data_IF_988102163446
#
_entry.id   IF_988102163446
#
_cell.length_a   1.000
_cell.length_b   1.000
_cell.length_c   1.000
_cell.angle_alpha   90.00
_cell.angle_beta   90.00
_cell.angle_gamma   90.00
#
_symmetry.space_group_name_H-M   'P 1'
#
loop_
_entity.id
_entity.type
_entity.pdbx_description
1 polymer ?
#
# COMPACT_ATOMS: atom_id res chain seq x y z
N UNK A 1 -11.93 13.28 -9.86
CA UNK A 1 -10.54 13.51 -8.45
C UNK A 1 -9.66 13.37 -9.56
N UNK A 2 -8.43 13.98 -8.84
CA UNK A 2 -7.08 14.01 -9.76
C UNK A 2 -6.27 13.22 -9.21
N UNK A 3 -5.60 12.63 -10.00
CA UNK A 3 -4.70 11.12 -10.66
C UNK A 3 -3.42 11.50 -9.40
N UNK A 4 -3.31 12.49 -8.58
CA UNK A 4 -2.04 12.41 -7.47
C UNK A 4 -2.72 12.65 -6.10
N UNK A 5 -4.26 12.55 -6.36
CA UNK A 5 -5.20 12.93 -4.64
C UNK A 5 -4.17 12.09 -3.60
N UNK A 6 -3.87 10.61 -3.64
CA UNK A 6 -2.88 9.72 -2.25
C UNK A 6 -1.62 10.45 -2.22
N UNK A 7 -0.62 11.46 -2.92
CA UNK A 7 0.21 11.90 -3.05
C UNK A 7 -0.15 13.42 -2.21
N UNK A 8 -0.92 13.80 -2.52
CA UNK A 8 -1.37 14.87 -2.07
C UNK A 8 -1.94 15.12 -0.82
N UNK A 9 -2.83 13.93 -0.21
CA UNK A 9 -2.89 13.81 1.26
C UNK A 9 -2.03 13.52 1.89
N UNK A 10 -0.66 12.53 1.71
CA UNK A 10 0.26 12.33 2.63
C UNK A 10 0.99 13.16 2.57
N UNK A 11 1.32 14.16 1.55
CA UNK A 11 1.83 15.60 2.07
C UNK A 11 1.08 16.74 2.89
N UNK A 12 -0.34 16.56 3.00
CA UNK A 12 -1.09 17.50 3.69
C UNK A 12 -0.46 16.24 4.83
N UNK A 13 -0.64 15.57 5.36
CA UNK A 13 -0.13 14.82 6.67
C UNK A 13 0.94 15.38 7.65
N UNK A 14 1.96 15.14 6.35
CA UNK A 14 2.87 15.04 6.58
C UNK A 14 3.12 16.99 7.25
N UNK A 15 3.22 18.19 6.25
CA UNK A 15 2.65 19.09 6.80
C UNK A 15 1.86 19.37 8.12
N UNK A 16 1.00 18.81 8.48
CA UNK A 16 0.06 18.99 9.56
C UNK A 16 0.78 18.50 10.92
N UNK A 17 1.83 17.11 11.09
CA UNK A 17 2.89 16.95 11.35
C UNK A 17 4.02 17.98 12.33
N UNK A 18 4.67 18.77 10.73
CA UNK A 18 5.84 19.63 10.89
C UNK A 18 4.55 20.73 11.53
N UNK A 19 4.08 20.93 11.50
CA UNK A 19 3.14 22.18 12.19
C UNK A 19 2.93 21.53 13.67
N UNK A 20 2.43 20.41 13.91
CA UNK A 20 2.17 19.93 15.46
C UNK A 20 3.58 20.33 16.28
N UNK A 21 4.62 19.31 15.50
CA UNK A 21 6.11 19.49 16.52
C UNK A 21 6.65 20.82 16.44
N UNK A 22 6.52 21.83 15.84
CA UNK A 22 6.62 22.89 15.85
C UNK A 22 5.99 23.84 17.35
N UNK A 23 4.98 23.30 16.98
CA UNK A 23 3.93 24.26 18.32
C UNK A 23 4.12 23.46 19.62
N UNK A 24 4.66 22.14 19.52
CA UNK A 24 5.16 21.03 20.80
C UNK A 24 6.05 21.43 21.06
N UNK A 25 7.39 22.55 20.53
CA UNK A 25 8.42 22.97 20.82
C UNK A 25 9.70 21.66 20.42
N UNK A 26 9.15 20.58 20.11
CA UNK A 26 9.78 19.13 19.71
C UNK A 26 10.21 19.21 18.67
N UNK A 27 10.31 20.18 17.75
CA UNK A 27 10.39 20.58 16.02
C UNK A 27 11.60 21.36 15.66
N UNK A 28 12.58 21.35 16.17
CA UNK A 28 13.96 22.08 16.16
C UNK A 28 15.14 21.70 15.56
N UNK A 29 15.01 20.41 15.22
CA UNK A 29 15.54 19.63 14.47
C UNK A 29 14.71 19.06 13.20
N UNK A 30 13.26 19.42 13.19
CA UNK A 30 13.04 18.11 12.20
C UNK A 30 12.14 18.92 11.14
N UNK A 31 13.03 18.55 9.54
CA UNK A 31 12.14 19.11 8.15
C UNK A 31 10.91 18.09 7.61
N UNK A 32 10.35 18.74 7.01
CA UNK A 32 9.04 18.12 5.96
C UNK A 32 9.69 17.08 5.33
N UNK A 33 10.99 16.96 4.96
CA UNK A 33 11.37 15.73 4.23
C UNK A 33 11.31 14.96 5.13
N UNK A 34 11.72 15.03 6.34
CA UNK A 34 11.76 13.86 7.34
C UNK A 34 10.45 13.39 7.75
N UNK A 35 9.58 14.40 8.37
CA UNK A 35 7.95 14.36 7.69
C UNK A 35 7.43 13.18 6.41
N UNK A 36 7.75 13.95 5.62
CA UNK A 36 7.71 13.08 4.32
C UNK A 36 7.91 11.51 4.48
N UNK A 37 9.16 11.55 4.65
CA UNK A 37 9.70 10.28 5.11
C UNK A 37 8.99 8.91 5.73
N UNK A 38 8.83 9.75 7.37
CA UNK A 38 8.02 9.05 7.90
C UNK A 38 6.93 8.58 7.60
N UNK A 39 5.89 9.31 7.23
CA UNK A 39 4.87 9.00 6.67
C UNK A 39 4.39 7.83 5.32
N UNK A 40 5.44 7.82 4.68
CA UNK A 40 5.87 7.17 3.68
C UNK A 40 6.01 6.32 3.54
N UNK A 41 6.87 5.45 5.25
CA UNK A 41 6.94 4.26 6.16
C UNK A 41 6.14 3.75 6.76
N UNK A 42 4.56 4.74 7.36
CA UNK A 42 3.82 4.34 8.16
C UNK A 42 2.86 3.65 7.25
N UNK A 43 2.53 3.88 5.50
CA UNK A 43 1.78 3.94 4.80
C UNK A 43 2.81 2.47 3.73
N UNK A 44 3.69 1.99 4.29
CA UNK A 44 3.92 0.66 3.66
C UNK A 44 4.75 0.81 2.56
N UNK A 45 5.55 2.21 2.11
CA UNK A 45 6.90 2.05 1.50
C UNK A 45 7.99 2.61 1.94
N UNK A 46 9.22 2.43 1.25
CA UNK A 46 10.20 2.21 1.97
C UNK A 46 11.00 3.47 2.57
N UNK A 47 10.46 4.98 1.69
CA UNK A 47 11.00 6.42 1.81
C UNK A 47 9.70 7.17 0.83
N UNK A 48 10.12 9.02 0.69
CA UNK A 48 8.63 9.30 0.24
C UNK A 48 9.13 9.12 -1.36
N UNK A 49 9.99 9.32 -2.08
CA UNK A 49 10.25 8.61 -3.44
C UNK A 49 9.70 7.51 -3.84
N UNK A 50 9.67 6.20 -2.96
CA UNK A 50 8.90 5.57 -3.65
C UNK A 50 7.35 5.24 -4.04
N UNK A 51 7.15 6.03 -2.48
CA UNK A 51 5.63 6.20 -1.99
C UNK A 51 4.82 7.41 -3.32
N UNK A 52 5.70 8.29 -4.13
CA UNK A 52 5.34 9.66 -4.57
C UNK A 52 5.21 8.70 -5.88
N UNK A 53 6.02 7.76 -6.46
CA UNK A 53 6.21 7.22 -8.20
C UNK A 53 5.16 6.31 -7.49
N UNK A 54 4.91 5.12 -6.65
CA UNK A 54 3.69 4.10 -6.58
C UNK A 54 2.20 4.68 -6.55
N UNK A 55 2.18 5.64 -5.61
CA UNK A 55 0.90 6.40 -5.09
C UNK A 55 0.45 7.35 -6.68
N UNK A 56 1.53 7.87 -7.21
CA UNK A 56 1.21 8.71 -8.56
C UNK A 56 1.22 7.99 -9.33
N UNK A 57 1.21 6.93 -9.89
CA UNK A 57 0.99 5.96 -11.38
C UNK A 57 2.49 5.77 -12.14
N UNK A 58 3.28 6.19 -11.46
CA UNK A 58 4.60 6.50 -12.25
C UNK A 58 5.45 4.86 -12.46
N UNK A 59 5.02 3.75 -11.30
CA UNK A 59 5.52 2.64 -11.13
C UNK A 59 5.48 1.64 -12.33
N UNK A 60 6.38 1.04 -12.96
CA UNK A 60 6.70 0.24 -13.92
C UNK A 60 6.35 -0.92 -13.21
N UNK A 61 6.19 -2.18 -14.15
CA UNK A 61 5.60 -3.17 -13.85
C UNK A 61 6.59 -4.44 -13.12
N UNK A 62 7.67 -3.72 -13.41
CA UNK A 62 9.13 -4.93 -12.04
C UNK A 62 9.06 -4.19 -10.78
N UNK A 63 8.84 -2.99 -10.48
CA UNK A 63 9.52 -1.71 -9.65
C UNK A 63 8.42 -3.08 -8.30
N UNK A 64 9.17 -2.26 -7.11
CA UNK A 64 8.23 -2.65 -5.62
C UNK A 64 6.93 -1.92 -5.80
N UNK A 65 6.08 -2.37 -5.18
CA UNK A 65 4.94 -1.59 -5.22
C UNK A 65 4.77 -1.35 -3.58
N UNK A 66 5.33 -1.42 -2.91
CA UNK A 66 5.51 -1.31 -1.37
C UNK A 66 4.29 -2.63 -0.77
N UNK A 67 4.24 -2.15 0.64
CA UNK A 67 3.12 -2.76 1.80
C UNK A 67 1.74 -2.09 1.58
N UNK A 68 1.87 -1.17 0.97
CA UNK A 68 0.94 -0.46 0.98
C UNK A 68 -0.83 -1.28 0.75
N UNK A 69 -0.85 -2.19 0.02
CA UNK A 69 -2.51 -2.87 0.31
C UNK A 69 -2.19 -4.49 0.72
N UNK A 70 -0.95 -4.53 2.07
CA UNK A 70 -1.11 -5.76 2.46
C UNK A 70 -1.21 -5.03 4.39
N UNK A 71 -1.95 -5.47 5.10
CA UNK A 71 -2.08 -5.53 6.34
C UNK A 71 -1.73 -6.79 7.51
N UNK A 72 -0.75 -6.36 8.01
CA UNK A 72 -0.28 -7.39 9.11
C UNK A 72 -1.06 -8.14 10.00
N UNK A 73 -2.14 -7.57 10.06
CA UNK A 73 -3.14 -7.95 11.25
C UNK A 73 -4.38 -9.01 10.09
N UNK A 74 -3.98 -9.32 8.92
CA UNK A 74 -5.11 -10.21 8.06
C UNK A 74 -3.91 -11.42 7.65
N UNK A 75 -3.02 -12.00 8.77
CA UNK A 75 -2.55 -12.99 8.75
C UNK A 75 -3.53 -14.53 8.88
N UNK A 76 -4.60 -14.32 9.69
CA UNK A 76 -5.28 -15.43 9.86
C UNK A 76 -6.19 -14.84 8.42
N UNK A 77 -6.53 -14.73 7.68
CA UNK A 77 -7.29 -14.40 6.36
C UNK A 77 -7.00 -15.37 5.33
N UNK A 78 -7.45 -16.30 4.75
CA UNK A 78 -7.16 -16.33 3.62
C UNK A 78 -6.06 -16.18 2.19
N UNK A 79 -5.07 -15.89 1.91
CA UNK A 79 -4.46 -15.48 0.68
C UNK A 79 -3.53 -16.40 0.23
N UNK A 80 -3.71 -16.18 -1.14
CA UNK A 80 -3.16 -17.04 -2.35
C UNK A 80 -2.14 -16.50 -2.92
N UNK A 81 -0.97 -16.43 -2.70
CA UNK A 81 0.33 -15.73 -3.23
C UNK A 81 0.71 -16.29 -4.85
N UNK A 82 1.10 -15.36 -5.48
CA UNK A 82 1.53 -15.02 -6.89
C UNK A 82 2.63 -14.52 -6.98
N UNK A 83 4.14 -15.46 -7.88
CA UNK A 83 5.31 -14.48 -8.19
C UNK A 83 5.00 -13.53 -9.42
N UNK A 84 3.69 -13.88 -10.03
CA UNK A 84 4.02 -13.13 -11.57
C UNK A 84 2.08 -13.10 -11.77
N UNK A 85 1.91 -11.92 -12.55
CA UNK A 85 0.42 -11.25 -12.38
C UNK A 85 -0.50 -12.44 -13.36
N UNK A 86 0.52 -12.73 -14.40
CA UNK A 86 -0.38 -13.55 -15.81
C UNK A 86 -0.98 -14.94 -14.69
N UNK A 87 -0.10 -15.90 -13.82
CA UNK A 87 -1.01 -16.92 -13.09
C UNK A 87 -1.91 -16.44 -11.89
N UNK A 88 -1.85 -15.25 -11.75
CA UNK A 88 -2.85 -14.46 -10.38
C UNK A 88 -4.32 -14.25 -11.30
N UNK A 89 -4.07 -13.56 -12.49
CA UNK A 89 -5.13 -13.00 -13.27
C UNK A 89 -5.88 -14.27 -13.91
N UNK A 90 -5.41 -15.47 -13.99
CA UNK A 90 -5.88 -17.16 -14.71
C UNK A 90 -6.67 -17.42 -13.73
N UNK A 91 -6.26 -17.69 -12.16
CA UNK A 91 -7.21 -18.26 -10.85
C UNK A 91 -8.12 -16.98 -10.56
N UNK A 92 -7.67 -15.83 -10.67
CA UNK A 92 -9.04 -14.60 -10.35
C UNK A 92 -9.86 -14.86 -11.33
N UNK A 93 -9.66 -15.02 -12.66
CA UNK A 93 -10.49 -15.54 -13.59
C UNK A 93 -11.81 -16.41 -13.22
N UNK A 94 -11.24 -17.52 -12.40
CA UNK A 94 -11.96 -18.69 -12.13
C UNK A 94 -12.57 -18.26 -10.84
N UNK A 95 -12.42 -17.46 -9.81
CA UNK A 95 -12.88 -16.75 -8.58
C UNK A 95 -13.90 -15.58 -8.88
N UNK A 96 -14.88 -15.87 -8.54
CA UNK A 96 -16.40 -14.52 -8.34
C UNK A 96 -15.67 -13.58 -7.18
N UNK A 97 -15.34 -14.08 -6.43
CA UNK A 97 -15.44 -13.19 -5.15
C UNK A 97 -13.82 -12.82 -5.09
N UNK A 98 -13.26 -13.31 -5.80
CA UNK A 98 -11.40 -12.73 -5.83
C UNK A 98 -10.86 -11.16 -5.71
N UNK A 99 -10.35 -10.41 -4.98
CA UNK A 99 -9.55 -9.12 -5.10
C UNK A 99 -8.34 -9.75 -5.15
N UNK A 100 -7.40 -9.31 -6.74
CA UNK A 100 -6.01 -9.28 -6.68
C UNK A 100 -5.22 -7.83 -6.29
N UNK A 101 -4.03 -8.11 -5.51
CA UNK A 101 -3.77 -7.11 -4.77
C UNK A 101 -1.79 -7.25 -4.88
N UNK A 102 -1.66 -5.70 -4.96
CA UNK A 102 -0.29 -5.89 -5.37
C UNK A 102 0.84 -6.21 -4.16
N UNK A 103 2.28 -6.25 -3.80
CA UNK A 103 2.29 -6.85 -3.04
C UNK A 103 3.87 -6.23 -3.41
N UNK A 104 4.64 -5.75 -3.11
CA UNK A 104 6.50 -5.60 -3.52
C UNK A 104 6.37 -6.02 -4.96
N UNK A 105 6.65 -7.04 -5.27
CA UNK A 105 6.96 -7.49 -6.62
C UNK A 105 6.47 -8.97 -7.10
N UNK A 106 5.43 -9.24 -5.86
CA UNK A 106 4.26 -10.51 -6.17
C UNK A 106 3.51 -9.93 -6.13
N UNK A 107 2.30 -10.72 -6.49
CA UNK A 107 0.77 -10.23 -5.73
C UNK A 107 0.28 -11.25 -5.16
N UNK A 108 -1.18 -11.54 -4.90
CA UNK A 108 -1.64 -11.93 -3.66
C UNK A 108 -3.65 -12.14 -3.98
N UNK A 109 -3.79 -12.93 -4.09
CA UNK A 109 -5.54 -12.83 -4.47
C UNK A 109 -6.19 -13.02 -2.74
N UNK A 110 -6.95 -12.49 -2.52
CA UNK A 110 -7.98 -12.05 -1.55
C UNK A 110 -8.96 -12.25 -1.44
N UNK A 111 -10.09 -12.17 -0.08
CA UNK A 111 -11.10 -12.00 -0.17
C UNK A 111 -12.09 -11.22 0.47
N UNK A 112 -13.13 -10.74 0.54
CA UNK A 112 -14.05 -9.39 0.84
C UNK A 112 -13.38 -9.30 2.76
N UNK A 113 -13.31 -10.39 3.17
CA UNK A 113 -12.51 -10.16 4.95
C UNK A 113 -11.44 -9.62 4.86
N UNK A 114 -10.78 -9.49 3.88
CA UNK A 114 -9.46 -8.87 3.68
C UNK A 114 -9.20 -7.18 3.03
N UNK A 115 -10.61 -7.12 2.07
CA UNK A 115 -10.57 -5.57 1.64
C UNK A 115 -11.22 -4.75 2.59
N UNK A 116 -12.05 -5.55 3.58
CA UNK A 116 -12.88 -4.72 4.52
C UNK A 116 -11.66 -4.45 5.72
N UNK A 117 -10.66 -5.30 5.88
CA UNK A 117 -9.40 -4.85 7.63
C UNK A 117 -8.41 -3.70 6.24
N UNK A 118 -8.46 -3.69 5.18
CA UNK A 118 -7.56 -2.71 4.75
C UNK A 118 -8.39 -1.38 4.96
N UNK A 119 -9.63 -1.26 5.28
CA UNK A 119 -10.66 -0.04 5.24
C UNK A 119 -10.90 0.07 4.04
N UNK A 120 -11.51 -0.41 3.18
CA UNK A 120 -11.92 -0.38 2.02
C UNK A 120 -13.48 -0.92 1.87
N UNK A 121 -14.79 -0.88 1.49
CA UNK A 121 -15.72 -1.10 0.84
C UNK A 121 -15.14 -1.93 -0.41
N UNK A 122 -15.38 -3.62 -0.42
CA UNK A 122 -15.41 -4.36 -1.33
C UNK A 122 -16.55 -4.37 -2.37
N UNK A 123 -17.63 -3.72 -2.12
CA UNK A 123 -18.73 -2.78 -2.76
C UNK A 123 -18.66 -1.69 -3.72
N UNK A 124 -17.39 -1.51 -3.59
CA UNK A 124 -17.23 0.28 -3.95
C UNK A 124 -17.41 -0.10 -5.84
N UNK A 125 -17.80 0.32 -6.64
CA UNK A 125 -17.85 0.53 -8.05
C UNK A 125 -16.65 0.65 -8.77
N UNK A 126 -15.58 0.72 -7.80
CA UNK A 126 -14.55 0.58 -8.67
C UNK A 126 -13.07 -0.49 -8.16
N UNK A 127 -14.22 -1.16 -7.99
CA UNK A 127 -13.64 -2.78 -7.87
C UNK A 127 -13.44 -3.50 -9.36
N UNK A 128 -15.25 -3.57 -9.39
CA UNK A 128 -15.76 -3.81 -10.87
C UNK A 128 -14.80 -2.91 -11.86
N UNK A 129 -14.92 -1.97 -11.88
CA UNK A 129 -14.07 -0.94 -12.94
C UNK A 129 -12.76 -1.64 -13.22
N UNK A 130 -12.03 -2.17 -12.23
CA UNK A 130 -10.87 -2.73 -12.05
C UNK A 130 -11.02 -3.81 -12.67
N UNK A 131 -11.85 -5.06 -12.72
CA UNK A 131 -12.27 -6.08 -12.76
C UNK A 131 -11.38 -7.19 -11.58
N UNK A 132 -11.30 -6.33 -10.19
CA UNK A 132 -11.07 -6.65 -9.15
C UNK A 132 -9.87 -7.14 -9.10
N UNK A 133 -8.92 -6.46 -9.87
CA UNK A 133 -7.58 -6.40 -10.64
C UNK A 133 -6.75 -5.33 -10.34
N UNK A 134 -6.20 -4.88 -8.88
CA UNK A 134 -4.94 -3.87 -8.72
C UNK A 134 -3.96 -3.71 -9.49
N UNK A 135 -3.45 -4.76 -10.19
CA UNK A 135 -2.12 -5.11 -10.45
C UNK A 135 -2.46 -4.89 -12.23
N UNK A 136 -3.38 -4.93 -12.93
CA UNK A 136 -4.03 -4.86 -14.48
C UNK A 136 -4.11 -3.32 -14.13
N UNK A 137 -4.94 -2.66 -13.11
CA UNK A 137 -5.56 -2.12 -12.98
C UNK A 137 -5.13 -0.30 -12.41
N UNK A 138 -3.46 -0.51 -12.23
CA UNK A 138 -2.29 0.06 -11.91
C UNK A 138 -2.90 1.62 -12.56
N UNK A 139 -2.66 2.43 -12.02
CA UNK A 139 -2.30 4.11 -12.12
C UNK A 139 -4.19 4.42 -13.23
N UNK A 140 -4.94 3.68 -13.30
CA UNK A 140 -6.43 4.17 -13.50
C UNK A 140 -6.62 5.06 -12.43
N UNK A 141 -7.86 5.85 -12.94
CA UNK A 141 -8.52 6.85 -12.06
C UNK A 141 -9.53 6.01 -10.92
N UNK A 142 -9.29 4.13 -10.97
CA UNK A 142 -10.44 3.35 -10.10
C UNK A 142 -9.22 3.18 -9.15
N UNK A 143 -7.92 2.84 -9.47
CA UNK A 143 -7.41 2.66 -9.16
C UNK A 143 -6.76 3.25 -7.73
N UNK A 144 -6.37 5.18 -8.11
CA UNK A 144 -6.37 6.26 -7.94
C UNK A 144 -7.30 6.47 -6.67
N UNK A 145 -8.59 6.10 -6.59
CA UNK A 145 -9.86 6.21 -5.81
C UNK A 145 -9.66 5.57 -4.93
N UNK A 146 -9.66 4.38 -4.88
CA UNK A 146 -9.28 2.76 -4.15
C UNK A 146 -7.66 3.68 -2.90
N UNK A 147 -6.45 3.98 -3.54
CA UNK A 147 -5.27 4.31 -2.79
C UNK A 147 -5.92 5.45 -2.42
N UNK A 148 -6.40 6.25 -2.30
CA UNK A 148 -6.93 7.52 -1.63
C UNK A 148 -7.91 6.92 -0.71
N UNK A 149 -9.00 6.37 -1.10
CA UNK A 149 -9.83 5.88 0.37
C UNK A 149 -8.89 4.85 1.32
N UNK A 150 -8.10 3.97 0.64
CA UNK A 150 -7.00 3.22 1.72
C UNK A 150 -6.07 4.30 2.95
N UNK A 151 -5.63 5.21 2.12
CA UNK A 151 -4.88 6.37 2.68
C UNK A 151 -5.89 6.46 4.13
N UNK A 152 -7.21 7.01 3.65
CA UNK A 152 -8.06 7.99 4.24
C UNK A 152 -8.46 6.86 5.77
N UNK A 153 -8.42 5.61 5.10
CA UNK A 153 -8.63 4.53 6.30
C UNK A 153 -8.10 4.53 7.75
N UNK A 154 -8.35 3.85 8.55
CA UNK A 154 -7.73 4.41 10.22
C UNK A 154 -6.46 3.70 9.81
N UNK A 155 -5.33 4.22 10.68
CA UNK A 155 -4.24 4.13 11.31
C UNK A 155 -4.09 2.89 11.39
N UNK A 156 -4.48 2.05 12.51
CA UNK A 156 -4.40 0.45 12.94
C UNK A 156 -4.36 -0.49 11.43
N UNK A 157 -4.73 0.07 9.90
CA UNK A 157 -4.97 -0.65 9.14
C UNK A 157 -3.51 -0.91 8.30
N UNK A 158 -2.41 0.55 9.25
CA UNK A 158 -1.32 0.27 8.42
C UNK A 158 -0.29 -0.21 9.27
N UNK A 159 0.96 -0.64 8.99
CA UNK A 159 2.23 -0.62 9.64
C UNK A 159 3.61 0.05 9.14
N UNK A 160 4.48 0.49 9.88
CA UNK A 160 5.46 0.87 9.53
C UNK A 160 6.30 -0.51 8.97
N UNK A 161 7.05 0.28 7.49
CA UNK A 161 7.93 -0.87 7.21
C UNK A 161 8.80 -0.83 7.77
N UNK A 162 9.58 -1.84 8.42
CA UNK A 162 10.66 -1.85 9.00
C UNK A 162 11.91 -1.91 8.08
N UNK A 163 12.66 -1.43 7.94
CA UNK A 163 14.24 -2.17 7.54
C UNK A 163 14.73 -3.25 7.92
N UNK A 164 14.35 -3.91 6.71
CA UNK A 164 14.76 -5.99 7.28
C UNK A 164 16.37 -5.59 7.23
N UNK A 165 16.58 -5.31 8.38
CA UNK A 165 17.95 -6.26 8.56
C UNK A 165 17.77 -7.30 8.53
N UNK A 166 18.65 -8.11 7.29
CA UNK A 166 18.76 -9.54 6.64
C UNK A 166 19.25 -9.90 7.99
N UNK A 167 18.51 -10.40 9.28
CA UNK A 167 19.19 -11.51 10.13
C UNK A 167 19.67 -13.03 9.46
N UNK A 168 21.22 -12.73 8.98
CA UNK A 168 21.82 -13.63 8.79
C UNK A 168 21.16 -15.06 9.80
N UNK A 169 20.17 -16.23 9.38
CA UNK A 169 20.35 -17.46 9.66
C UNK A 169 21.52 -18.43 9.17
N UNK A 170 22.45 -18.38 9.89
CA UNK A 170 23.94 -19.58 9.67
C UNK A 170 23.07 -20.43 10.07
N UNK A 171 22.70 -21.01 9.11
CA UNK A 171 22.80 -22.79 9.22
C UNK A 171 23.89 -22.99 9.89
N UNK A 172 24.18 -23.43 11.09
CA UNK A 172 25.28 -24.46 12.06
C UNK A 172 24.64 -26.55 11.60
N UNK A 173 25.12 -26.59 10.76
CA UNK A 173 25.08 -28.28 10.66
C UNK A 173 25.66 -28.79 11.95
N UNK A 174 24.71 -29.70 12.26
CA UNK A 174 25.10 -30.51 13.22
C UNK A 174 24.52 -31.71 12.61
#
# INVERSE_FOLDING_TARGET
MRTDAPVEELKVRARVRLNQARRDGTGTAQTLGSHLQAVAREVGFLHWEHARRVLGGLATQSMDMGDFWHAPRTGLLLHTWFARHDEAAAVLADRRDGFLLPYRRQCFIVQEPFISALGLDAGDPAWQALGHDLVAGYGTRAWQHLAWQRIRAPLPTFQPRLSSSYANTTYREL
#
